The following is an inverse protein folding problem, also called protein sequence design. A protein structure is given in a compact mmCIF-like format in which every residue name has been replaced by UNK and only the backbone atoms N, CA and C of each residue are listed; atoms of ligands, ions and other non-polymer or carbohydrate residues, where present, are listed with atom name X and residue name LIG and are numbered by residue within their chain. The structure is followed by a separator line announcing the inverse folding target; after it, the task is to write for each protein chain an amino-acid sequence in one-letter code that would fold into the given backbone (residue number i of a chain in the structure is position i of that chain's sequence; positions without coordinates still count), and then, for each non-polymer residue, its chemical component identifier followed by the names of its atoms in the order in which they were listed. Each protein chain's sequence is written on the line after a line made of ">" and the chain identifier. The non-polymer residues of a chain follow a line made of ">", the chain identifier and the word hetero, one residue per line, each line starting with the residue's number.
data_IF_013355774530
#
_entry.id   IF_013355774530
#
_cell.length_a   1.000
_cell.length_b   1.000
_cell.length_c   1.000
_cell.angle_alpha   90.00
_cell.angle_beta   90.00
_cell.angle_gamma   90.00
#
_symmetry.space_group_name_H-M   'P 1'
#
loop_
_entity.id
_entity.type
_entity.pdbx_description
1 polymer ?
#
# COMPACT_ATOMS: atom_id res chain seq x y z
N UNK A 1 -15.36 -22.17 -36.62
CA UNK A 1 -14.41 -22.68 -35.46
C UNK A 1 -12.76 -22.24 -35.78
N UNK A 2 -12.67 -21.22 -35.48
CA UNK A 2 -11.51 -20.25 -34.95
C UNK A 2 -10.56 -21.13 -34.04
N UNK A 3 -9.48 -22.01 -35.22
CA UNK A 3 -8.57 -22.59 -34.86
C UNK A 3 -7.72 -21.55 -33.56
N UNK A 4 -8.11 -21.10 -32.13
CA UNK A 4 -6.87 -20.76 -31.27
C UNK A 4 -5.42 -21.23 -31.60
N UNK A 5 -4.69 -20.13 -32.48
CA UNK A 5 -3.42 -20.56 -32.30
C UNK A 5 -2.17 -20.40 -30.86
N UNK A 6 -1.25 -20.80 -30.88
CA UNK A 6 -0.31 -20.60 -30.09
C UNK A 6 -0.41 -19.61 -29.49
N UNK A 7 -0.07 -18.35 -30.29
CA UNK A 7 0.44 -17.34 -30.46
C UNK A 7 -1.01 -16.30 -30.04
N UNK A 8 -2.51 -16.97 -30.64
CA UNK A 8 -3.20 -16.08 -30.06
C UNK A 8 -3.31 -16.47 -28.14
N UNK A 9 -3.15 -17.28 -27.97
CA UNK A 9 -2.98 -17.57 -26.13
C UNK A 9 -2.25 -16.95 -25.85
N UNK A 10 -0.66 -17.17 -26.20
CA UNK A 10 0.07 -16.10 -25.35
C UNK A 10 -0.38 -14.43 -25.46
N UNK A 11 -1.13 -13.52 -26.41
CA UNK A 11 -1.32 -12.41 -26.59
C UNK A 11 -2.46 -12.56 -25.36
N UNK A 12 -3.40 -13.11 -25.35
CA UNK A 12 -4.08 -13.32 -24.64
C UNK A 12 -3.58 -13.00 -23.12
N UNK A 13 -2.89 -14.29 -22.49
CA UNK A 13 -1.94 -14.64 -21.42
C UNK A 13 -1.22 -12.96 -21.07
N UNK A 14 -0.32 -12.42 -21.92
CA UNK A 14 0.51 -11.49 -21.80
C UNK A 14 -0.31 -10.18 -21.54
N UNK A 15 -1.41 -9.87 -22.31
CA UNK A 15 -2.06 -8.78 -21.95
C UNK A 15 -3.34 -9.19 -20.48
N UNK A 16 -3.80 -10.24 -20.50
CA UNK A 16 -4.28 -10.38 -18.90
C UNK A 16 -3.53 -9.98 -17.52
N UNK A 17 -1.70 -10.88 -18.08
CA UNK A 17 -0.97 -9.95 -17.18
C UNK A 17 -0.25 -8.61 -17.05
N UNK A 18 -0.56 -8.66 -18.17
CA UNK A 18 -0.04 -7.01 -17.80
C UNK A 18 -1.04 -6.08 -17.49
N UNK A 19 -2.52 -6.22 -17.13
CA UNK A 19 -3.63 -5.25 -16.92
C UNK A 19 -3.51 -5.70 -15.25
N UNK A 20 -3.81 -6.89 -14.82
CA UNK A 20 -3.13 -7.24 -13.68
C UNK A 20 -2.20 -6.78 -12.77
N UNK A 21 -1.09 -6.86 -13.67
CA UNK A 21 0.06 -6.03 -12.87
C UNK A 21 0.05 -4.81 -13.19
N UNK A 22 -0.88 -4.15 -13.65
CA UNK A 22 -1.08 -2.07 -14.21
C UNK A 22 -2.25 -2.12 -12.99
N UNK A 23 -2.95 -2.99 -12.49
CA UNK A 23 -4.19 -2.71 -11.51
C UNK A 23 -3.26 -3.18 -10.27
N UNK A 24 -2.53 -4.18 -9.80
CA UNK A 24 -1.62 -4.11 -8.59
C UNK A 24 -0.66 -2.46 -8.09
N UNK A 25 0.06 -2.79 -9.47
CA UNK A 25 0.81 -1.83 -9.48
C UNK A 25 0.05 0.01 -8.70
N UNK A 26 -1.09 0.22 -10.00
CA UNK A 26 -2.09 1.49 -9.24
C UNK A 26 -2.70 1.20 -8.03
N UNK A 27 -3.18 -0.36 -7.35
CA UNK A 27 -3.64 0.07 -6.00
C UNK A 27 -2.44 0.37 -4.92
N UNK A 28 -1.02 -0.81 -4.91
CA UNK A 28 -0.46 -0.03 -4.51
C UNK A 28 0.35 1.20 -4.15
N UNK A 29 0.51 2.34 -5.25
CA UNK A 29 0.82 3.46 -5.34
C UNK A 29 -1.04 4.52 -5.01
N UNK A 30 -1.61 4.13 -5.08
CA UNK A 30 -3.30 4.47 -4.41
C UNK A 30 -3.16 4.35 -2.64
N UNK A 31 -2.92 2.98 -2.10
CA UNK A 31 -2.78 3.01 -0.69
C UNK A 31 -1.52 3.46 -0.24
N UNK A 32 -0.77 3.77 -1.12
CA UNK A 32 0.70 5.56 -0.24
C UNK A 32 0.21 6.39 -0.36
N UNK A 33 0.02 6.75 -1.21
CA UNK A 33 -0.74 8.47 -1.42
C UNK A 33 -1.95 8.60 -0.76
N UNK A 34 -2.83 7.47 -0.35
CA UNK A 34 -3.93 7.62 0.51
C UNK A 34 -2.93 7.86 2.18
N UNK A 35 -2.41 7.24 2.54
CA UNK A 35 -1.48 7.33 3.70
C UNK A 35 -0.77 7.97 4.17
N UNK A 36 -0.06 8.31 2.80
CA UNK A 36 1.15 9.54 3.32
C UNK A 36 0.14 10.74 4.09
N UNK A 37 -1.40 10.83 3.43
CA UNK A 37 -2.04 11.82 3.94
C UNK A 37 -2.38 11.79 5.59
N UNK A 38 -2.40 10.10 6.11
CA UNK A 38 -2.50 10.44 7.53
C UNK A 38 -1.64 10.41 8.20
N UNK A 39 -0.38 10.60 7.83
CA UNK A 39 0.47 10.75 8.97
C UNK A 39 1.27 12.43 9.45
N UNK A 40 0.03 12.91 8.52
CA UNK A 40 0.42 14.34 8.79
C UNK A 40 -0.63 14.88 10.14
N UNK A 41 -1.53 14.76 9.71
CA UNK A 41 -2.93 14.92 10.71
C UNK A 41 -1.93 14.57 12.41
N UNK A 42 -1.64 13.13 12.02
CA UNK A 42 -1.28 12.20 13.32
C UNK A 42 0.24 13.14 14.01
N UNK A 43 1.20 13.93 13.39
CA UNK A 43 1.97 14.75 13.86
C UNK A 43 0.90 15.50 14.70
N UNK A 44 -0.15 16.04 14.53
CA UNK A 44 -0.40 17.36 14.44
C UNK A 44 -1.11 16.80 15.73
N UNK A 45 -1.60 15.45 15.86
CA UNK A 45 -2.45 15.34 16.91
C UNK A 45 -1.42 14.90 18.01
N UNK A 46 -0.43 14.19 17.63
CA UNK A 46 0.43 14.27 18.89
C UNK A 46 1.15 15.63 19.38
N UNK A 47 1.34 16.86 18.45
CA UNK A 47 1.73 17.86 18.94
C UNK A 47 1.00 18.62 20.03
N UNK A 48 -0.58 18.51 19.70
CA UNK A 48 -1.77 18.63 20.34
C UNK A 48 -1.58 18.08 21.54
N UNK A 49 -1.41 16.88 21.44
CA UNK A 49 -1.91 15.55 22.66
C UNK A 49 -0.42 15.79 23.87
N UNK A 50 0.41 15.95 23.48
CA UNK A 50 1.61 17.04 24.45
C UNK A 50 1.30 18.74 24.83
N UNK A 51 0.88 18.89 24.30
CA UNK A 51 0.45 20.63 24.83
C UNK A 51 -0.36 20.08 25.75
N UNK A 52 -1.65 19.09 25.42
CA UNK A 52 -2.45 19.47 26.49
C UNK A 52 -1.84 18.71 27.94
N UNK A 53 -0.57 17.73 27.92
CA UNK A 53 0.20 16.89 29.03
C UNK A 53 0.90 18.35 30.20
N UNK A 54 0.84 19.33 29.48
CA UNK A 54 1.77 20.39 30.04
C UNK A 54 0.89 21.13 31.05
N UNK A 55 -0.63 21.27 30.94
CA UNK A 55 -1.58 21.70 31.71
C UNK A 55 -2.49 21.02 32.89
N UNK A 56 -2.86 19.61 32.69
CA UNK A 56 -3.59 19.09 33.42
C UNK A 56 -2.67 17.34 34.17
N UNK A 57 -2.51 18.30 35.19
CA UNK A 57 -2.29 17.85 36.55
C UNK A 57 -3.28 16.35 37.02
N UNK A 58 -2.15 14.87 37.40
CA UNK A 58 -2.38 14.29 38.25
C UNK A 58 -3.52 13.36 38.25
N UNK A 59 -4.88 13.34 37.66
CA UNK A 59 -6.30 12.92 37.70
C UNK A 59 -6.69 12.03 36.35
N UNK A 60 -5.98 12.73 35.06
CA UNK A 60 -6.66 11.89 33.56
C UNK A 60 -5.70 10.95 33.19
N UNK A 61 -4.22 11.09 33.86
CA UNK A 61 -3.14 10.22 32.75
C UNK A 61 -3.63 8.97 32.89
N UNK A 62 -4.65 8.34 33.24
CA UNK A 62 -5.26 6.61 33.34
C UNK A 62 -5.91 6.84 31.75
N UNK A 63 -6.71 7.75 31.55
CA UNK A 63 -7.53 8.01 30.57
C UNK A 63 -6.86 8.34 29.39
N UNK A 64 -6.34 9.36 29.67
CA UNK A 64 -4.96 10.13 28.58
C UNK A 64 -3.74 8.69 27.98
N UNK A 65 -3.59 7.69 28.92
CA UNK A 65 -2.89 6.63 28.96
C UNK A 65 -3.54 5.52 27.56
N UNK A 66 -4.63 5.52 27.77
CA UNK A 66 -5.44 4.48 26.62
C UNK A 66 -5.43 4.98 25.76
N UNK A 67 -5.66 6.56 25.43
CA UNK A 67 -5.54 7.56 23.62
C UNK A 67 -4.12 7.17 23.36
N UNK A 68 -2.83 7.27 24.04
CA UNK A 68 -1.61 7.12 23.90
C UNK A 68 -1.43 5.56 23.20
N UNK A 69 -2.27 4.77 23.72
CA UNK A 69 -1.86 3.43 23.63
C UNK A 69 -2.75 2.99 22.21
N UNK A 70 -3.44 3.84 21.95
CA UNK A 70 -4.39 3.24 20.33
C UNK A 70 -3.56 4.79 19.41
N UNK A 71 -2.93 5.82 20.21
CA UNK A 71 -2.41 6.55 18.63
C UNK A 71 -1.25 5.79 18.56
N UNK A 72 -1.15 4.66 19.53
CA UNK A 72 0.46 3.73 19.47
C UNK A 72 0.03 2.35 18.83
N UNK A 73 -0.65 2.20 18.30
CA UNK A 73 -1.44 1.20 17.78
C UNK A 73 -1.69 1.73 16.19
N UNK A 74 -3.03 2.93 16.27
CA UNK A 74 -3.01 3.35 15.39
C UNK A 74 -1.28 3.83 14.19
N UNK A 75 -0.43 3.69 15.28
CA UNK A 75 0.99 4.02 14.42
C UNK A 75 1.65 2.72 13.74
N UNK A 76 1.28 1.82 14.50
CA UNK A 76 1.60 0.35 13.82
C UNK A 76 0.83 -0.06 12.50
N UNK A 77 -0.37 -0.07 12.77
CA UNK A 77 -1.45 -0.28 11.55
C UNK A 77 -1.15 0.64 10.47
N UNK A 78 -0.29 1.66 10.98
CA UNK A 78 0.50 2.75 9.32
C UNK A 78 0.94 2.14 8.67
N UNK A 79 2.38 2.34 9.96
CA UNK A 79 3.43 1.46 9.55
C UNK A 79 3.49 0.08 8.79
N UNK A 80 2.57 -0.86 9.49
CA UNK A 80 2.39 -1.60 8.49
C UNK A 80 1.55 -1.63 7.09
N UNK A 81 0.56 -0.91 7.18
CA UNK A 81 0.01 -0.60 6.04
C UNK A 81 1.14 -0.25 4.29
N UNK A 82 1.50 0.96 5.24
CA UNK A 82 3.02 1.38 4.19
C UNK A 82 3.91 -0.32 3.69
N UNK A 83 4.23 -0.55 4.47
CA UNK A 83 5.36 -2.10 4.50
C UNK A 83 4.18 -2.52 2.92
N UNK A 84 2.86 -2.64 3.10
CA UNK A 84 2.10 -3.59 2.54
C UNK A 84 1.85 -2.84 1.03
N UNK A 85 1.94 -1.56 0.99
CA UNK A 85 1.76 -0.63 -0.07
C UNK A 85 3.01 -0.43 -1.02
N UNK A 86 3.87 -0.29 0.00
CA UNK A 86 5.34 -0.94 -0.84
C UNK A 86 6.03 -2.00 -1.35
N UNK A 87 5.10 -3.65 -0.31
CA UNK A 87 5.09 -4.65 -1.27
C UNK A 87 4.16 -4.93 -2.51
N UNK A 88 2.98 -4.23 -2.35
CA UNK A 88 2.00 -3.77 -3.63
C UNK A 88 2.98 -3.37 -4.93
N UNK A 89 3.55 -2.35 -4.90
CA UNK A 89 4.29 -1.38 -6.04
C UNK A 89 5.54 -2.51 -6.32
N UNK A 90 6.44 -3.09 -5.48
CA UNK A 90 7.53 -4.28 -5.62
C UNK A 90 6.78 -5.26 -6.49
N UNK A 91 5.93 -6.13 -6.20
CA UNK A 91 5.01 -6.79 -7.08
C UNK A 91 4.27 -6.83 -8.09
N UNK A 92 3.67 -5.53 -8.34
CA UNK A 92 3.41 -4.89 -9.28
C UNK A 92 4.30 -4.99 -11.06
N UNK A 93 5.61 -4.08 -10.46
CA UNK A 93 6.48 -4.22 -11.09
C UNK A 93 7.49 -5.54 -11.17
N UNK A 94 7.25 -6.66 -10.61
CA UNK A 94 7.94 -7.82 -10.57
C UNK A 94 7.32 -8.68 -12.12
N UNK A 95 5.72 -8.55 -11.54
CA UNK A 95 4.37 -9.04 -12.77
C UNK A 95 4.93 -8.20 -14.10
N UNK A 96 4.87 -6.76 -13.88
CA UNK A 96 5.04 -6.24 -14.91
C UNK A 96 6.83 -6.98 -15.59
N UNK A 97 7.67 -7.06 -15.55
CA UNK A 97 8.91 -7.53 -15.78
C UNK A 97 9.00 -9.04 -16.59
N UNK A 98 7.96 -9.52 -15.86
CA UNK A 98 7.76 -11.39 -15.72
C UNK A 98 6.58 -11.48 -17.20
N UNK A 99 5.71 -10.63 -17.42
CA UNK A 99 4.77 -10.22 -18.45
C UNK A 99 5.93 -9.72 -19.48
N UNK A 100 6.92 -8.86 -19.55
CA UNK A 100 7.84 -8.42 -20.46
C UNK A 100 8.72 -9.59 -20.80
N UNK A 101 9.34 -9.97 -20.18
CA UNK A 101 9.90 -11.58 -21.20
C UNK A 101 8.70 -12.68 -21.24
N UNK A 102 8.20 -13.04 -21.14
CA UNK A 102 6.56 -13.73 -21.57
C UNK A 102 6.29 -13.06 -23.08
N UNK A 103 6.45 -11.61 -23.50
CA UNK A 103 5.91 -10.90 -24.98
C UNK A 103 7.33 -11.45 -25.28
N UNK A 104 8.35 -11.03 -24.97
CA UNK A 104 10.13 -10.92 -25.66
C UNK A 104 9.96 -12.22 -26.11
N UNK A 105 9.85 -13.31 -25.69
CA UNK A 105 9.82 -14.78 -25.95
C UNK A 105 8.99 -15.01 -26.96
N UNK A 106 7.36 -14.96 -26.71
CA UNK A 106 6.35 -14.93 -28.04
C UNK A 106 6.69 -13.76 -29.17
N UNK A 107 7.95 -13.31 -29.45
CA UNK A 107 8.11 -12.25 -30.55
C UNK A 107 9.25 -12.97 -31.07
N UNK A 108 10.11 -13.83 -30.76
CA UNK A 108 11.35 -14.69 -30.90
C UNK A 108 11.29 -15.70 -31.71
#
# INVERSE_FOLDING_TARGET
>A
MTTVSMADLQLYMVSALFILGLVTFSAGVFVLTFRAMSGDVRRLAAHTARLAQKGIVEDVSGMVGNAVALMRTLNDLVRTATGIGIFLIVLGVALMYTAFQLASTALA
#
